data_IF_563717245407
#
_entry.id   IF_563717245407
#
_cell.length_a   1.000
_cell.length_b   1.000
_cell.length_c   1.000
_cell.angle_alpha   90.00
_cell.angle_beta   90.00
_cell.angle_gamma   90.00
#
_symmetry.space_group_name_H-M   'P 1'
#
loop_
_entity.id
_entity.type
_entity.pdbx_description
1 polymer ?
#
# COMPACT_ATOMS: atom_id res chain seq x y z
N UNK A 1 7.26 -43.86 15.58
CA UNK A 1 7.77 -43.43 14.75
C UNK A 1 7.43 -42.13 13.77
N UNK A 2 6.29 -41.13 14.60
CA UNK A 2 5.75 -40.14 13.98
C UNK A 2 6.63 -38.72 13.79
N UNK A 3 7.34 -38.50 15.17
CA UNK A 3 8.24 -37.84 15.77
C UNK A 3 9.36 -37.26 15.27
N UNK A 4 10.15 -38.24 14.68
CA UNK A 4 11.80 -37.88 13.86
C UNK A 4 11.14 -37.34 12.53
N UNK A 5 10.42 -37.46 11.57
CA UNK A 5 10.11 -37.35 10.24
C UNK A 5 9.38 -35.65 10.48
N UNK A 6 8.93 -35.09 11.60
CA UNK A 6 8.66 -33.79 11.65
C UNK A 6 9.61 -32.86 12.01
N UNK A 7 10.63 -33.40 12.76
CA UNK A 7 11.87 -32.96 12.84
C UNK A 7 12.83 -32.59 11.81
N UNK A 8 12.98 -33.84 10.79
CA UNK A 8 14.21 -33.54 9.99
C UNK A 8 13.61 -32.34 8.74
N UNK A 9 11.66 -32.71 8.83
CA UNK A 9 11.26 -31.45 7.81
C UNK A 9 11.37 -30.07 8.24
N UNK A 10 11.35 -29.81 9.66
CA UNK A 10 11.77 -28.11 9.90
C UNK A 10 12.55 -28.06 9.75
N UNK A 11 14.04 -29.23 9.72
CA UNK A 11 15.67 -28.95 9.48
C UNK A 11 15.98 -28.59 8.15
N UNK A 12 14.82 -28.86 7.19
CA UNK A 12 14.91 -28.92 6.15
C UNK A 12 14.69 -27.27 5.62
N UNK A 13 13.37 -27.06 6.38
CA UNK A 13 12.89 -25.45 5.96
C UNK A 13 13.57 -24.67 6.54
N UNK A 14 14.09 -25.04 7.42
CA UNK A 14 15.03 -23.62 7.92
C UNK A 14 16.12 -23.51 7.36
N UNK A 15 16.69 -24.58 7.13
CA UNK A 15 18.07 -24.47 6.35
C UNK A 15 17.86 -23.67 4.35
N UNK A 16 16.50 -24.48 3.75
CA UNK A 16 16.53 -23.90 2.76
C UNK A 16 16.09 -22.13 3.17
N UNK A 17 15.23 -21.83 4.64
CA UNK A 17 15.03 -20.65 4.07
C UNK A 17 16.21 -19.26 4.39
N UNK A 18 16.99 -20.28 5.54
CA UNK A 18 18.79 -19.82 5.25
C UNK A 18 19.42 -19.35 4.45
N UNK A 19 19.35 -20.00 3.57
CA UNK A 19 20.12 -20.56 1.81
C UNK A 19 19.26 -19.47 1.06
N UNK A 20 18.36 -19.62 1.36
CA UNK A 20 17.28 -18.46 -0.06
C UNK A 20 17.48 -17.09 0.78
N UNK A 21 17.73 -16.64 2.10
CA UNK A 21 17.49 -15.23 2.73
C UNK A 21 19.40 -15.37 2.43
N UNK A 22 20.47 -15.80 2.22
CA UNK A 22 21.69 -15.34 1.93
C UNK A 22 21.91 -14.77 0.36
N UNK A 23 21.13 -15.95 -0.05
CA UNK A 23 21.58 -15.74 -1.67
C UNK A 23 20.93 -14.32 -2.11
N UNK A 24 19.57 -13.72 -1.65
CA UNK A 24 19.03 -13.14 -2.03
C UNK A 24 19.59 -11.37 -1.71
N UNK A 25 20.03 -11.78 -0.11
CA UNK A 25 21.01 -10.49 0.05
C UNK A 25 22.40 -10.07 -0.21
N UNK A 26 23.03 -11.16 -1.34
CA UNK A 26 24.16 -11.04 -2.04
C UNK A 26 23.60 -9.98 -3.37
N UNK A 27 22.40 -10.82 -3.84
CA UNK A 27 21.48 -9.85 -5.11
C UNK A 27 21.09 -8.70 -5.03
N UNK A 28 20.63 -7.88 -3.72
CA UNK A 28 20.30 -7.18 -2.91
C UNK A 28 21.69 -5.89 -2.96
N UNK A 29 22.84 -6.63 -2.40
CA UNK A 29 23.95 -5.58 -2.24
C UNK A 29 25.12 -5.32 -3.99
N UNK A 30 24.61 -6.47 -4.62
CA UNK A 30 25.08 -6.05 -6.01
C UNK A 30 24.83 -5.89 -7.26
N UNK A 31 23.18 -5.66 -6.94
CA UNK A 31 22.86 -5.15 -8.31
C UNK A 31 21.23 -4.76 -7.93
N UNK A 32 20.96 -3.64 -7.87
CA UNK A 32 19.40 -3.01 -7.33
C UNK A 32 18.57 -2.69 -8.49
N UNK A 33 19.33 -3.62 -9.33
CA UNK A 33 17.76 -4.05 -10.86
C UNK A 33 17.39 -5.60 -10.28
N UNK A 34 18.38 -6.31 -9.75
CA UNK A 34 17.78 -8.28 -9.47
C UNK A 34 17.03 -7.56 -7.97
N UNK A 35 17.03 -6.57 -7.35
CA UNK A 35 16.25 -6.37 -5.77
C UNK A 35 15.22 -5.87 -6.75
N UNK A 36 15.19 -4.73 -7.66
CA UNK A 36 13.62 -4.27 -7.79
C UNK A 36 12.98 -5.43 -8.88
N UNK A 37 13.82 -6.18 -9.20
CA UNK A 37 13.07 -7.49 -10.54
C UNK A 37 12.06 -8.38 -8.99
N UNK A 38 12.99 -8.60 -8.17
CA UNK A 38 12.38 -9.60 -6.94
C UNK A 38 11.21 -9.08 -6.17
N UNK A 39 11.46 -7.77 -5.57
CA UNK A 39 10.90 -7.00 -5.11
C UNK A 39 9.11 -6.64 -6.06
N UNK A 40 9.59 -6.69 -7.33
CA UNK A 40 8.44 -6.24 -8.21
C UNK A 40 7.13 -8.01 -8.17
N UNK A 41 8.24 -9.42 -8.24
CA UNK A 41 7.86 -10.54 -8.28
C UNK A 41 6.94 -10.78 -6.73
N UNK A 42 7.41 -10.26 -5.84
CA UNK A 42 6.57 -10.92 -4.29
C UNK A 42 5.69 -9.54 -4.35
N UNK A 43 5.73 -8.43 -4.94
CA UNK A 43 4.23 -7.52 -5.14
C UNK A 43 3.71 -8.37 -5.73
N UNK A 44 3.98 -8.75 -6.94
CA UNK A 44 2.92 -9.17 -7.94
C UNK A 44 2.26 -10.37 -7.83
N UNK A 45 2.76 -11.29 -7.03
CA UNK A 45 2.60 -12.73 -6.11
C UNK A 45 1.81 -12.18 -5.26
N UNK A 46 1.70 -11.20 -4.18
CA UNK A 46 0.99 -11.09 -3.08
C UNK A 46 -0.59 -10.57 -3.83
N UNK A 47 -0.58 -9.86 -4.96
CA UNK A 47 -1.75 -9.57 -5.79
C UNK A 47 -2.60 -10.46 -6.61
N UNK A 48 -1.72 -11.43 -6.95
CA UNK A 48 -2.13 -12.63 -7.75
C UNK A 48 -2.87 -13.97 -6.75
N UNK A 49 -2.25 -14.17 -5.54
CA UNK A 49 -3.16 -14.38 -4.40
C UNK A 49 -4.19 -13.90 -3.78
N UNK A 50 -4.42 -12.57 -3.66
CA UNK A 50 -5.59 -12.01 -3.41
C UNK A 50 -6.85 -11.72 -4.53
N UNK A 51 -5.96 -11.51 -5.71
CA UNK A 51 -7.03 -11.77 -6.96
C UNK A 51 -7.25 -13.39 -7.08
N UNK A 52 -6.74 -14.22 -6.83
CA UNK A 52 -7.37 -15.92 -6.81
C UNK A 52 -8.28 -16.31 -6.19
N UNK A 53 -7.99 -15.88 -4.52
CA UNK A 53 -8.83 -15.83 -3.36
C UNK A 53 -10.36 -14.78 -3.78
N UNK A 54 -10.00 -14.56 -4.84
CA UNK A 54 -11.41 -13.67 -5.20
C UNK A 54 -12.14 -14.48 -6.04
N UNK A 55 -13.20 -15.23 -5.88
CA UNK A 55 -13.70 -16.17 -6.49
C UNK A 55 -14.74 -16.00 -7.63
N UNK A 56 -14.79 -14.44 -8.18
CA UNK A 56 -15.69 -13.88 -9.05
C UNK A 56 -15.03 -12.21 -9.22
N UNK A 57 -14.08 -12.43 -10.12
CA UNK A 57 -13.36 -11.23 -10.79
C UNK A 57 -14.43 -10.35 -12.02
N UNK A 58 -14.71 -9.27 -11.93
CA UNK A 58 -15.81 -8.46 -12.47
C UNK A 58 -14.30 -7.45 -12.78
N UNK A 59 -14.31 -6.91 -14.32
CA UNK A 59 -13.18 -6.01 -14.72
C UNK A 59 -13.73 -4.59 -13.94
N UNK A 60 -14.42 -3.99 -13.17
CA UNK A 60 -14.10 -3.23 -12.32
C UNK A 60 -13.29 -3.49 -11.21
N UNK A 61 -13.21 -4.93 -11.07
CA UNK A 61 -11.89 -5.14 -10.12
C UNK A 61 -10.41 -4.95 -10.33
N UNK A 62 -10.21 -4.87 -11.57
CA UNK A 62 -9.10 -4.75 -12.29
C UNK A 62 -8.35 -3.45 -12.12
N UNK A 63 -9.11 -2.84 -12.01
CA UNK A 63 -8.27 -1.34 -11.62
C UNK A 63 -8.30 -1.13 -9.75
N UNK A 64 -8.81 -2.23 -9.10
CA UNK A 64 -8.60 -2.35 -7.55
C UNK A 64 -7.46 -2.72 -7.56
N UNK A 65 -7.35 -3.91 -8.40
CA UNK A 65 -5.99 -5.01 -8.55
C UNK A 65 -4.80 -3.93 -8.82
N UNK A 66 -5.11 -3.03 -9.67
CA UNK A 66 -3.76 -2.24 -10.12
C UNK A 66 -3.28 -1.35 -8.89
N UNK A 67 -4.62 -0.44 -8.53
CA UNK A 67 -4.06 0.25 -7.05
C UNK A 67 -3.51 -0.80 -5.99
N UNK A 68 -3.94 -1.70 -5.82
CA UNK A 68 -3.60 -2.83 -5.14
C UNK A 68 -1.96 -2.98 -5.02
N UNK A 69 -1.64 -3.22 -6.18
CA UNK A 69 -0.21 -4.03 -6.76
C UNK A 69 0.27 -2.89 -6.77
N UNK A 70 0.13 -1.66 -7.24
CA UNK A 70 1.41 -0.02 -6.35
C UNK A 70 1.06 -0.28 -5.46
N UNK A 71 0.32 -0.11 -4.27
CA UNK A 71 0.32 0.05 -2.99
C UNK A 71 1.97 -1.07 -2.89
N UNK A 72 1.19 -2.40 -3.07
CA UNK A 72 2.26 -3.40 -2.72
C UNK A 72 3.43 -3.14 -2.86
N UNK A 73 3.65 -2.83 -4.66
CA UNK A 73 4.73 -2.20 -5.10
C UNK A 73 5.83 -1.23 -3.89
N UNK A 74 5.07 -0.32 -3.88
CA UNK A 74 5.61 0.97 -3.24
C UNK A 74 6.13 0.47 -1.66
N UNK A 75 5.42 -0.40 -0.95
CA UNK A 75 5.90 -0.83 0.68
C UNK A 75 6.95 -1.63 0.37
N UNK A 76 7.03 -2.15 -0.57
CA UNK A 76 8.28 -3.11 -0.83
C UNK A 76 9.43 -2.36 -1.51
N UNK A 77 9.28 -1.59 -2.32
CA UNK A 77 10.39 -0.60 -2.80
C UNK A 77 10.83 0.33 -1.63
N UNK A 78 10.22 1.05 -1.26
CA UNK A 78 10.53 2.22 -0.21
C UNK A 78 10.20 1.43 0.66
N UNK A 79 10.72 0.96 1.60
CA UNK A 79 9.84 0.30 2.77
C UNK A 79 9.92 1.58 4.02
N UNK A 80 11.09 2.49 4.34
CA UNK A 80 11.26 3.34 5.18
C UNK A 80 10.83 4.56 4.95
N UNK A 81 10.16 5.13 3.57
CA UNK A 81 9.63 5.95 3.11
C UNK A 81 8.20 6.43 4.08
N UNK A 82 8.14 7.40 4.72
CA UNK A 82 6.67 7.60 5.40
C UNK A 82 5.61 7.64 4.53
N UNK A 83 5.88 8.01 3.46
CA UNK A 83 4.64 7.78 2.48
C UNK A 83 4.01 6.17 2.35
N UNK A 84 5.00 5.45 2.64
CA UNK A 84 4.86 4.08 2.56
C UNK A 84 4.76 3.59 4.06
N UNK A 85 4.23 4.43 5.08
CA UNK A 85 4.25 3.55 6.38
C UNK A 85 2.93 3.12 6.25
N UNK A 86 2.89 2.07 7.17
CA UNK A 86 1.75 0.64 7.29
C UNK A 86 0.40 2.03 7.50
N UNK A 87 0.36 2.85 8.62
CA UNK A 87 -0.24 3.78 8.81
C UNK A 87 -0.80 4.73 8.01
N UNK A 88 0.06 5.62 7.80
CA UNK A 88 -0.52 6.20 6.70
C UNK A 88 -1.25 5.74 5.10
N UNK A 89 -0.99 4.67 4.92
CA UNK A 89 -1.47 3.71 3.85
C UNK A 89 -2.74 3.21 4.33
N UNK A 90 -3.37 2.63 5.51
CA UNK A 90 -4.53 2.70 6.32
C UNK A 90 -5.36 4.22 6.64
N UNK A 91 -4.46 4.72 7.06
CA UNK A 91 -5.72 6.18 7.00
C UNK A 91 -6.18 6.65 5.66
N UNK A 92 -5.05 6.79 4.60
CA UNK A 92 -5.14 7.14 3.31
C UNK A 92 -6.34 6.66 2.66
N UNK A 93 -6.13 4.75 2.80
CA UNK A 93 -7.65 3.87 2.55
C UNK A 93 -9.01 4.35 3.40
N UNK A 94 -8.98 4.48 4.75
CA UNK A 94 -9.79 4.83 5.41
C UNK A 94 -10.48 6.63 4.91
N UNK A 95 -9.57 7.51 4.67
CA UNK A 95 -10.20 8.77 4.16
C UNK A 95 -10.99 8.42 2.81
N UNK A 96 -9.91 7.65 1.74
CA UNK A 96 -10.58 7.32 0.40
C UNK A 96 -12.28 6.60 0.64
N UNK A 97 -12.14 5.98 1.54
CA UNK A 97 -13.46 4.92 1.56
C UNK A 97 -14.64 5.89 2.25
N UNK A 98 -14.32 6.72 3.61
CA UNK A 98 -15.22 7.89 4.02
C UNK A 98 -15.79 8.82 3.20
N UNK A 99 -14.28 9.09 1.78
CA UNK A 99 -15.11 10.07 1.05
C UNK A 99 -15.86 10.00 -0.22
N UNK A 100 -16.41 8.07 -0.44
CA UNK A 100 -16.81 7.54 -1.00
C UNK A 100 -18.62 6.97 -0.56
N UNK A 101 -17.99 6.94 0.62
CA UNK A 101 -19.36 6.61 1.42
C UNK A 101 -20.03 7.80 1.44
N UNK A 102 -19.71 9.46 2.06
CA UNK A 102 -20.51 10.27 1.55
C UNK A 102 -21.15 10.78 0.16
N UNK A 103 -19.99 10.48 -0.35
CA UNK A 103 -20.40 10.93 -1.99
C UNK A 103 -21.68 9.81 -2.22
N UNK A 104 -21.39 8.58 -1.63
CA UNK A 104 -22.41 7.66 -2.29
C UNK A 104 -24.03 8.14 -2.79
N UNK A 105 -24.40 8.63 -1.65
CA UNK A 105 -25.93 9.36 -1.51
C UNK A 105 -26.25 10.31 -3.27
N UNK A 106 -25.14 10.77 -3.32
CA UNK A 106 -25.17 11.99 -4.07
C UNK A 106 -25.05 11.25 -5.68
N UNK A 107 -24.04 9.81 -5.86
CA UNK A 107 -24.00 8.86 -6.89
C UNK A 107 -25.35 8.56 -7.31
N UNK A 108 -26.21 7.77 -6.25
CA UNK A 108 -27.58 6.48 -6.36
C UNK A 108 -28.15 7.62 -6.88
N UNK A 109 -28.59 8.74 -6.42
CA UNK A 109 -29.61 9.66 -6.43
C UNK A 109 -29.13 10.47 -8.23
N UNK A 110 -28.01 10.31 -8.99
CA UNK A 110 -27.29 11.07 -10.21
C UNK A 110 -27.86 12.61 -10.29
N UNK A 111 -27.65 12.84 -9.05
CA UNK A 111 -27.36 14.53 -8.93
C UNK A 111 -26.51 15.75 -9.35
N UNK A 112 -25.48 14.80 -9.80
CA UNK A 112 -24.14 15.24 -10.42
C UNK A 112 -23.83 14.54 -11.64
N UNK A 113 -23.32 15.10 -12.52
CA UNK A 113 -22.80 14.37 -13.78
C UNK A 113 -21.32 13.56 -13.26
N UNK A 114 -21.49 12.57 -13.74
CA UNK A 114 -19.93 11.65 -13.58
C UNK A 114 -18.47 12.49 -13.22
N UNK A 115 -18.70 13.26 -14.73
CA UNK A 115 -16.94 13.76 -14.31
C UNK A 115 -17.36 15.03 -12.95
N UNK A 116 -17.80 15.04 -12.40
CA UNK A 116 -17.76 16.42 -11.41
C UNK A 116 -17.41 15.00 -10.33
N UNK A 117 -17.91 13.66 -9.92
CA UNK A 117 -17.90 13.22 -9.07
C UNK A 117 -16.70 12.80 -9.09
N UNK A 118 -16.09 12.17 -9.99
CA UNK A 118 -14.77 12.07 -10.30
C UNK A 118 -13.63 13.24 -9.91
N UNK A 119 -14.11 14.17 -9.47
CA UNK A 119 -13.42 15.62 -9.80
C UNK A 119 -13.23 15.48 -8.42
N UNK A 120 -14.29 15.41 -7.91
CA UNK A 120 -14.64 15.54 -5.95
C UNK A 120 -14.16 14.25 -5.31
N UNK A 121 -14.02 13.18 -6.27
CA UNK A 121 -13.76 11.79 -5.60
C UNK A 121 -11.78 12.09 -5.75
N UNK A 122 -11.51 12.75 -6.48
CA UNK A 122 -9.73 13.07 -6.28
C UNK A 122 -9.55 13.80 -5.28
N UNK A 123 -10.05 15.38 -5.38
CA UNK A 123 -9.98 16.42 -5.12
C UNK A 123 -10.12 16.68 -3.55
N UNK A 124 -11.26 16.26 -2.69
CA UNK A 124 -11.99 16.18 -1.69
C UNK A 124 -10.80 14.92 -0.72
N UNK A 125 -10.32 13.53 -1.28
CA UNK A 125 -9.24 12.72 -0.60
C UNK A 125 -7.97 13.71 -0.82
N UNK A 126 -7.82 14.30 -1.87
CA UNK A 126 -6.43 14.51 -1.78
C UNK A 126 -6.19 15.77 -0.60
N UNK A 127 -7.17 16.89 -0.51
CA UNK A 127 -7.13 17.55 0.17
C UNK A 127 -6.79 17.11 1.56
N UNK A 128 -7.55 16.55 2.07
CA UNK A 128 -7.80 15.88 3.32
C UNK A 128 -6.50 15.08 3.42
N UNK A 129 -6.18 14.30 2.56
CA UNK A 129 -4.42 13.54 2.95
C UNK A 129 -3.75 14.43 3.09
N UNK A 130 -3.66 15.42 2.30
CA UNK A 130 -2.63 16.18 2.39
C UNK A 130 -2.96 17.64 3.85
N UNK A 131 -4.30 17.64 4.11
CA UNK A 131 -4.04 18.03 5.66
C UNK A 131 -3.53 17.33 6.73
N UNK A 132 -3.81 15.52 6.74
CA UNK A 132 -3.77 15.09 7.60
C UNK A 132 -2.35 14.34 7.58
N UNK A 133 -1.21 14.52 6.70
CA UNK A 133 -0.01 14.28 5.91
C UNK A 133 -0.11 12.54 6.18
N UNK A 134 -0.78 12.12 5.64
CA UNK A 134 -0.99 11.10 4.89
C UNK A 134 -1.98 10.69 3.29
N UNK A 135 -0.91 11.16 2.81
CA UNK A 135 -0.68 11.13 1.31
C UNK A 135 -0.81 9.88 0.59
N UNK A 136 -1.51 9.29 0.16
CA UNK A 136 -1.80 7.52 -0.95
C UNK A 136 -2.04 7.38 -2.25
N UNK A 137 -1.52 8.15 -3.16
CA UNK A 137 -1.88 8.08 -4.57
C UNK A 137 -2.56 7.01 -4.89
N UNK A 138 -2.43 5.79 -4.56
CA UNK A 138 -3.36 4.35 -5.02
C UNK A 138 -4.53 4.23 -4.18
N UNK A 139 -4.79 5.03 -3.04
CA UNK A 139 -5.81 4.92 -2.33
C UNK A 139 -6.92 6.05 -3.27
N UNK A 140 -6.32 6.81 -3.72
CA UNK A 140 -6.62 7.90 -4.38
C UNK A 140 -7.41 7.02 -5.83
N UNK A 141 -6.92 6.39 -6.48
CA UNK A 141 -7.11 6.10 -7.70
C UNK A 141 -8.30 5.00 -7.52
N UNK A 142 -8.01 4.21 -6.05
CA UNK A 142 -9.25 3.38 -5.36
C UNK A 142 -10.59 3.97 -5.22
N UNK A 143 -10.61 5.33 -4.52
CA UNK A 143 -11.96 5.87 -4.83
C UNK A 143 -12.72 6.55 -6.02
N UNK A 144 -11.91 6.28 -6.99
CA UNK A 144 -12.14 7.10 -8.30
C UNK A 144 -12.69 5.42 -9.22
N UNK A 145 -12.30 4.67 -8.39
CA UNK A 145 -12.87 3.08 -9.23
C UNK A 145 -14.14 2.74 -8.78
N UNK A 146 -14.17 3.32 -7.37
CA UNK A 146 -15.61 2.83 -7.11
C UNK A 146 -16.72 4.16 -7.57
N UNK A 147 -16.43 5.28 -7.90
CA UNK A 147 -17.51 6.20 -8.53
C UNK A 147 -17.55 5.29 -10.05
N UNK A 148 -16.84 5.10 -10.65
CA UNK A 148 -16.77 4.47 -12.22
C UNK A 148 -17.48 3.76 -12.48
N UNK A 149 -16.96 2.53 -11.16
CA UNK A 149 -17.55 1.20 -11.66
C UNK A 149 -18.70 0.54 -10.72
N UNK A 150 -19.68 1.85 -10.07
CA UNK A 150 -20.86 1.79 -9.19
C UNK A 150 -21.39 0.94 -8.27
N UNK A 151 -20.10 1.17 -7.43
CA UNK A 151 -19.84 0.05 -6.23
C UNK A 151 -20.90 0.01 -4.98
N UNK A 152 -21.14 -0.68 -4.75
CA UNK A 152 -21.96 -1.01 -3.14
C UNK A 152 -21.05 -0.83 -2.24
N UNK A 153 -21.68 0.24 -1.40
CA UNK A 153 -21.03 0.79 0.55
C UNK A 153 -20.54 -0.98 0.80
N UNK A 154 -21.44 -1.60 0.85
CA UNK A 154 -20.96 -3.06 1.12
C UNK A 154 -19.27 -3.39 0.47
N UNK A 155 -19.10 -3.23 -1.11
CA UNK A 155 -18.25 -3.71 -1.38
C UNK A 155 -16.70 -3.05 -0.97
N UNK A 156 -17.16 -1.34 -0.82
CA UNK A 156 -16.16 -0.57 -0.26
C UNK A 156 -15.33 -0.92 0.98
N UNK A 157 -16.55 -1.70 2.17
CA UNK A 157 -16.06 -1.90 3.43
C UNK A 157 -15.33 -3.33 2.97
N UNK A 158 -15.47 -4.14 2.18
CA UNK A 158 -14.82 -5.51 2.29
C UNK A 158 -13.54 -5.18 1.61
N UNK A 159 -13.39 -4.19 0.36
CA UNK A 159 -12.21 -4.02 -0.25
C UNK A 159 -11.40 -3.51 0.62
N UNK A 160 -11.99 -2.23 1.56
CA UNK A 160 -11.30 -1.85 2.69
C UNK A 160 -10.46 -2.93 3.38
N UNK A 161 -11.12 -3.75 3.92
CA UNK A 161 -10.96 -5.03 4.68
C UNK A 161 -9.47 -5.54 3.76
N UNK A 162 -9.40 -6.26 2.85
CA UNK A 162 -8.94 -6.84 1.80
C UNK A 162 -7.57 -6.41 1.88
N UNK A 163 -7.71 -5.12 1.51
CA UNK A 163 -6.02 -3.64 1.60
C UNK A 163 -5.47 -3.75 2.69
N UNK A 164 -6.38 -3.50 3.81
CA UNK A 164 -5.76 -3.56 4.74
C UNK A 164 -4.99 -4.94 5.33
N UNK A 165 -5.60 -6.30 4.95
CA UNK A 165 -5.01 -7.53 5.46
C UNK A 165 -4.19 -7.76 4.47
N UNK A 166 -3.97 -7.93 2.95
CA UNK A 166 -2.66 -7.73 2.17
C UNK A 166 -1.81 -7.00 2.61
N UNK A 167 -2.16 -5.60 2.50
CA UNK A 167 -0.41 -4.87 3.29
C UNK A 167 -0.09 -5.15 4.43
N UNK A 168 -1.12 -5.42 5.86
CA UNK A 168 -0.32 -6.05 6.42
C UNK A 168 0.38 -7.00 6.36
N UNK A 169 0.31 -8.13 5.38
CA UNK A 169 0.68 -9.18 4.79
C UNK A 169 2.19 -9.11 3.70
N UNK A 170 2.00 -8.01 3.09
CA UNK A 170 2.95 -7.60 2.37
C UNK A 170 4.20 -7.15 3.44
N UNK A 171 3.65 -5.94 4.22
CA UNK A 171 4.59 -5.60 5.42
C UNK A 171 5.16 -6.58 5.88
N UNK A 172 4.86 -7.62 6.73
CA UNK A 172 5.13 -8.39 7.54
C UNK A 172 5.84 -9.01 6.55
N UNK A 173 5.47 -9.91 5.49
CA UNK A 173 6.51 -10.04 4.80
C UNK A 173 7.80 -9.76 4.50
N UNK A 174 7.96 -7.98 4.07
CA UNK A 174 8.75 -7.25 3.74
C UNK A 174 9.61 -6.96 4.97
N UNK A 175 8.99 -7.05 6.35
CA UNK A 175 9.95 -7.22 7.23
C UNK A 175 10.35 -8.49 7.86
N UNK A 176 10.25 -9.60 7.13
CA UNK A 176 10.69 -10.77 7.44
C UNK A 176 11.69 -11.34 6.70
N UNK A 177 11.67 -10.37 5.18
CA UNK A 177 12.62 -10.47 3.89
C UNK A 177 13.98 -9.44 4.28
N UNK A 178 13.64 -8.00 4.62
CA UNK A 178 14.26 -7.17 4.92
C UNK A 178 15.02 -6.67 6.43
N UNK A 179 16.44 -7.25 6.41
CA UNK A 179 17.23 -7.41 7.66
C UNK A 179 17.01 -6.33 8.40
N UNK A 180 17.47 -5.11 7.70
CA UNK A 180 17.20 -3.65 8.27
C UNK A 180 16.14 -3.13 9.07
N UNK A 181 14.70 -3.93 9.06
CA UNK A 181 13.37 -3.73 9.88
C UNK A 181 13.62 -4.73 11.13
N UNK A 182 14.39 -4.02 12.33
CA UNK A 182 14.08 -5.22 12.91
C UNK A 182 12.79 -5.34 13.47
N UNK A 183 11.92 -6.76 13.52
CA UNK A 183 10.17 -6.77 13.62
C UNK A 183 10.30 -6.64 15.22
N UNK A 184 11.24 -5.49 16.19
CA UNK A 184 11.09 -5.57 17.01
C UNK A 184 10.41 -3.98 17.60
N UNK A 185 10.32 -3.35 15.87
CA UNK A 185 10.22 -1.94 15.62
C UNK A 185 8.80 -2.01 14.99
N UNK A 186 8.04 -3.29 14.55
CA UNK A 186 6.75 -3.05 13.96
C UNK A 186 5.92 -2.27 14.54
N UNK A 187 6.08 -2.34 16.08
CA UNK A 187 4.51 -1.63 16.69
C UNK A 187 5.00 -0.28 16.47
N UNK A 188 5.71 0.28 16.43
CA UNK A 188 6.35 1.45 16.18
C UNK A 188 6.36 2.16 15.06
N UNK A 189 5.93 1.91 13.95
CA UNK A 189 5.02 1.99 12.54
C UNK A 189 3.84 2.89 12.48
N UNK A 190 2.91 2.19 13.66
CA UNK A 190 1.94 3.15 13.97
C UNK A 190 2.02 4.23 14.90
N UNK A 191 3.03 4.65 14.99
CA UNK A 191 3.43 6.11 16.11
C UNK A 191 4.15 7.19 15.05
N UNK A 192 3.71 8.22 15.30
CA UNK A 192 3.81 9.59 14.14
C UNK A 192 5.40 9.82 14.27
N UNK A 193 6.13 9.29 15.10
CA UNK A 193 7.82 10.02 14.65
C UNK A 193 8.42 8.76 14.18
N UNK A 194 8.16 8.04 13.80
CA UNK A 194 9.17 7.18 14.00
C UNK A 194 9.70 7.32 12.64
N UNK A 195 8.77 7.75 11.28
CA UNK A 195 9.54 8.29 9.99
C UNK A 195 10.05 9.24 9.76
N UNK A 196 9.66 10.64 10.98
CA UNK A 196 10.18 12.03 10.40
C UNK A 196 9.36 12.85 9.84
N UNK A 197 9.68 14.43 9.98
CA UNK A 197 8.15 15.30 9.30
C UNK A 197 9.25 15.00 7.97
N UNK A 198 7.97 14.85 6.91
CA UNK A 198 8.12 15.28 5.44
C UNK A 198 9.09 16.20 4.93
N UNK A 199 9.79 16.52 4.21
CA UNK A 199 10.67 17.75 4.05
C UNK A 199 9.30 18.36 2.90
N UNK A 200 8.55 19.12 3.40
CA UNK A 200 7.52 20.15 2.74
C UNK A 200 8.55 21.72 2.31
N UNK A 201 8.69 20.94 0.82
CA UNK A 201 9.55 22.31 0.01
C UNK A 201 8.57 23.14 0.10
N UNK A 202 8.95 24.29 0.91
CA UNK A 202 8.46 25.60 1.13
C UNK A 202 9.63 26.35 0.43
N UNK A 203 9.01 26.73 -0.73
CA UNK A 203 9.29 27.46 -2.15
C UNK A 203 10.36 28.56 -0.97
N UNK A 204 11.40 29.19 -0.79
CA UNK A 204 11.69 30.33 -0.56
C UNK A 204 11.84 31.09 -1.14
N UNK A 205 10.81 32.43 -1.20
CA UNK A 205 10.73 33.68 -2.00
C UNK A 205 12.12 34.33 -1.34
N UNK A 206 12.97 33.70 -2.80
CA UNK A 206 14.38 34.55 -2.73
C UNK A 206 14.08 36.09 -2.82
N UNK A 207 13.93 36.66 -1.44
CA UNK A 207 13.75 38.00 -1.28
C UNK A 207 15.25 38.84 -2.30
N UNK A 208 15.02 39.01 -3.76
CA UNK A 208 15.73 39.71 -4.52
C UNK A 208 15.90 41.29 -3.74
N UNK A 209 16.85 41.47 -2.70
CA UNK A 209 17.48 42.45 -2.10
C UNK A 209 17.63 43.60 -3.39
N UNK A 210 17.07 44.31 -4.14
CA UNK A 210 17.28 45.79 -4.55
C UNK A 210 18.00 46.20 -3.56
N UNK A 211 19.28 46.05 -3.86
CA UNK A 211 20.26 47.37 -2.99
C UNK A 211 20.08 48.58 -4.19
N UNK A 212 19.83 49.49 -2.97
CA UNK A 212 19.61 51.18 -2.88
C UNK A 212 20.80 51.70 -3.16
#
# INVERSE_FOLDING_TARGET
MQSGQKQILTDRWTRLAGDVEKSFFRIEKETVWRAAIVNGVIAGAAVALVAWLVVSLQEGDLLLFACLGSSASAVVFAPLNKANSLRTIIAAYVIAAAVCLGMFPLHERQLIPIPVQCFLAVAVPVAVMRATDTMHPAAIGSAMAFIIFDREPRTILLLLLAILGLLTIVKLLAYIYLEDLKFRHFGKEFRRDYYGREVTVTVLKDVEEEDG
#
